data_IF_226429326437
#
_entry.id   IF_226429326437
#
_cell.length_a   1.000
_cell.length_b   1.000
_cell.length_c   1.000
_cell.angle_alpha   90.00
_cell.angle_beta   90.00
_cell.angle_gamma   90.00
#
_symmetry.space_group_name_H-M   'P 1'
#
loop_
_entity.id
_entity.type
_entity.pdbx_description
1 polymer ?
#
# COMPACT_ATOMS: atom_id res chain seq x y z
N UNK A 1 -12.54 5.86 15.41
CA UNK A 1 -11.37 5.76 14.08
C UNK A 1 -11.11 4.43 13.45
N UNK A 2 -12.55 4.66 12.52
CA UNK A 2 -11.91 2.82 11.44
C UNK A 2 -10.77 2.58 10.45
N UNK A 3 -9.66 1.68 10.95
CA UNK A 3 -8.31 1.75 9.74
C UNK A 3 -8.52 1.01 8.70
N UNK A 4 -8.34 1.02 7.57
CA UNK A 4 -8.57 0.65 6.65
C UNK A 4 -6.94 -0.14 5.99
N UNK A 5 -6.69 -1.05 5.49
CA UNK A 5 -5.40 -1.49 5.13
C UNK A 5 -5.68 -2.03 3.23
N UNK A 6 -4.81 -1.30 2.41
CA UNK A 6 -4.54 -1.98 1.35
C UNK A 6 -2.72 -2.49 0.56
N UNK A 7 -2.65 -3.56 -0.23
CA UNK A 7 -1.44 -3.58 -0.84
C UNK A 7 -1.33 -3.21 -2.07
N UNK A 8 -0.23 -3.12 -2.75
CA UNK A 8 0.75 -3.24 -4.03
C UNK A 8 1.80 -2.54 -4.44
N UNK A 9 1.82 -2.66 -6.07
CA UNK A 9 2.65 -2.28 -6.32
C UNK A 9 3.28 -1.29 -6.37
N UNK A 10 2.30 -0.28 -7.43
CA UNK A 10 1.94 1.34 -7.35
C UNK A 10 3.07 1.90 -8.03
N UNK A 11 3.83 0.82 -8.87
CA UNK A 11 4.46 0.97 -10.16
C UNK A 11 4.26 1.69 -11.53
N UNK A 12 4.47 2.97 -11.91
CA UNK A 12 4.21 3.90 -12.84
C UNK A 12 3.39 4.44 -12.66
N UNK A 13 2.82 4.88 -11.11
CA UNK A 13 1.93 5.23 -10.80
C UNK A 13 0.51 6.09 -11.71
N UNK A 14 -0.63 5.63 -11.94
CA UNK A 14 -2.01 6.09 -12.40
C UNK A 14 -3.12 6.18 -11.87
N UNK A 15 -4.13 6.54 -12.82
CA UNK A 15 -5.47 7.13 -12.38
C UNK A 15 -6.02 5.73 -11.76
N UNK A 16 -5.80 4.47 -11.73
CA UNK A 16 -6.23 3.30 -11.56
C UNK A 16 -5.81 3.24 -10.37
N UNK A 17 -4.88 3.60 -9.80
CA UNK A 17 -4.01 3.57 -8.30
C UNK A 17 -4.57 4.95 -7.72
N UNK A 18 -4.77 5.76 -8.18
CA UNK A 18 -5.19 6.74 -7.35
C UNK A 18 -7.32 6.52 -7.01
N UNK A 19 -7.90 6.11 -8.12
CA UNK A 19 -9.25 5.76 -7.57
C UNK A 19 -9.10 4.50 -6.81
N UNK A 20 -8.00 3.29 -6.64
CA UNK A 20 -8.23 2.45 -5.59
C UNK A 20 -8.03 2.77 -4.37
N UNK A 21 -6.88 3.51 -3.78
CA UNK A 21 -6.92 4.39 -2.82
C UNK A 21 -7.91 5.02 -2.15
N UNK A 22 -8.78 5.82 -2.90
CA UNK A 22 -9.85 6.88 -2.77
C UNK A 22 -10.72 6.49 -2.38
N UNK A 23 -11.28 4.71 -3.21
CA UNK A 23 -12.52 4.05 -2.56
C UNK A 23 -11.79 2.93 -1.26
N UNK A 24 -10.47 3.02 -1.09
CA UNK A 24 -9.72 2.14 0.15
C UNK A 24 -10.73 2.91 1.36
N UNK A 25 -9.94 4.70 1.28
CA UNK A 25 -10.03 5.31 1.93
C UNK A 25 -12.14 5.86 2.50
N UNK A 26 -12.82 5.52 1.43
CA UNK A 26 -13.93 5.44 1.38
C UNK A 26 -14.36 4.57 2.74
N UNK A 27 -14.17 3.31 2.80
CA UNK A 27 -13.86 2.59 3.78
C UNK A 27 -13.84 2.67 5.19
N UNK A 28 -13.63 3.56 5.23
CA UNK A 28 -12.32 4.15 7.11
C UNK A 28 -12.40 5.39 7.22
N UNK A 29 -11.85 5.77 8.10
CA UNK A 29 -10.98 7.35 8.45
C UNK A 29 -9.55 7.24 8.58
N UNK A 30 -8.71 6.51 8.21
CA UNK A 30 -7.20 5.73 8.01
C UNK A 30 -6.87 5.41 7.40
N UNK A 31 -6.05 5.38 6.22
CA UNK A 31 -6.00 4.13 5.10
C UNK A 31 -4.32 3.79 5.56
N UNK A 32 -4.12 2.72 5.60
CA UNK A 32 -2.43 2.88 5.25
C UNK A 32 -2.20 2.20 4.06
N UNK A 33 -0.96 2.07 3.15
CA UNK A 33 -1.05 1.83 2.26
C UNK A 33 0.18 0.67 2.21
N UNK A 34 0.30 -0.47 2.09
CA UNK A 34 1.87 -1.17 1.82
C UNK A 34 2.30 -1.33 0.59
N UNK A 35 3.35 -0.92 0.44
CA UNK A 35 4.10 -0.49 -0.95
C UNK A 35 4.91 -1.81 -1.17
N UNK A 36 5.02 -2.67 -2.02
CA UNK A 36 5.49 -4.24 -2.02
C UNK A 36 7.31 -3.01 -2.52
N UNK A 37 8.25 -3.87 -1.75
CA UNK A 37 9.43 -3.69 -1.89
C UNK A 37 10.11 -4.38 -3.39
N UNK A 38 11.41 -3.41 -4.07
CA UNK A 38 12.07 -4.44 -5.19
C UNK A 38 11.72 -6.03 -4.82
N UNK A 39 12.50 -6.52 -3.91
CA UNK A 39 12.96 -7.45 -3.59
C UNK A 39 11.26 -8.84 -3.44
N UNK A 40 10.80 -7.96 -2.89
CA UNK A 40 9.61 -8.16 -2.65
C UNK A 40 8.65 -8.35 -4.78
N UNK A 41 8.54 -7.41 -5.04
CA UNK A 41 8.55 -7.68 -6.33
C UNK A 41 9.16 -8.53 -7.47
N UNK A 42 10.44 -8.98 -7.67
CA UNK A 42 10.76 -9.99 -7.62
C UNK A 42 10.50 -11.20 -7.94
N UNK A 43 10.28 -11.41 -6.44
CA UNK A 43 9.44 -12.66 -5.72
C UNK A 43 8.67 -12.78 -6.27
N UNK A 44 7.32 -11.71 -6.69
CA UNK A 44 6.79 -11.88 -7.19
C UNK A 44 6.25 -12.17 -8.82
N UNK A 45 7.20 -12.08 -9.28
CA UNK A 45 7.82 -12.17 -10.68
C UNK A 45 7.04 -11.03 -11.32
N UNK A 46 7.29 -9.62 -10.82
CA UNK A 46 7.15 -8.20 -11.11
C UNK A 46 8.28 -7.62 -11.13
N UNK A 47 8.61 -7.30 -12.48
CA UNK A 47 9.21 -5.76 -13.00
C UNK A 47 8.95 -4.57 -12.55
N UNK A 48 9.24 -3.94 -11.95
CA UNK A 48 8.85 -2.68 -11.66
C UNK A 48 9.70 -1.81 -12.54
N UNK A 49 9.63 -1.00 -13.21
CA UNK A 49 10.29 0.42 -13.95
C UNK A 49 10.82 1.64 -12.51
N UNK A 50 9.81 2.05 -11.76
CA UNK A 50 10.46 2.75 -10.44
C UNK A 50 10.83 2.23 -9.00
N UNK A 51 12.09 2.39 -8.90
CA UNK A 51 12.70 1.93 -7.51
C UNK A 51 11.67 2.10 -6.63
N UNK A 52 11.47 1.03 -5.71
CA UNK A 52 10.86 1.44 -4.16
C UNK A 52 10.41 2.62 -3.37
N UNK A 53 11.98 3.34 -3.62
CA UNK A 53 11.59 4.53 -2.69
C UNK A 53 11.37 5.88 -3.57
N UNK A 54 10.95 5.44 -4.66
CA UNK A 54 10.18 6.66 -5.70
C UNK A 54 8.75 5.88 -5.50
N UNK A 55 8.56 4.95 -5.46
CA UNK A 55 6.81 4.32 -5.45
C UNK A 55 6.77 4.68 -4.07
N UNK A 56 7.13 4.40 -2.89
CA UNK A 56 7.07 5.07 -2.10
C UNK A 56 6.38 6.54 -1.63
N UNK A 57 7.05 7.27 -1.84
CA UNK A 57 7.34 8.53 -2.20
C UNK A 57 5.93 9.47 -2.64
N UNK A 58 5.78 8.93 -3.69
CA UNK A 58 4.97 8.95 -4.91
C UNK A 58 3.16 8.79 -3.92
N UNK A 59 3.00 7.45 -3.49
CA UNK A 59 2.18 7.12 -2.45
C UNK A 59 2.17 8.06 -1.07
N UNK A 60 3.17 8.11 -0.44
CA UNK A 60 3.28 8.74 0.68
C UNK A 60 2.34 10.37 0.20
N UNK A 61 2.60 11.17 -1.01
CA UNK A 61 2.03 12.00 -1.00
C UNK A 61 0.06 12.25 -1.89
N UNK A 62 0.01 11.22 -1.33
CA UNK A 62 -1.74 10.92 -2.16
C UNK A 62 -2.26 11.12 -0.76
N UNK A 63 -3.28 12.12 -1.45
CA UNK A 63 -4.19 12.90 -0.39
C UNK A 63 -4.85 11.62 0.44
N UNK A 64 -4.91 10.79 -0.06
CA UNK A 64 -6.26 9.49 0.74
C UNK A 64 -5.41 8.86 1.55
N UNK A 65 -4.22 8.97 1.61
CA UNK A 65 -3.19 7.87 2.54
C UNK A 65 -2.84 8.41 3.65
N UNK A 66 -2.84 7.54 4.89
CA UNK A 66 -2.38 8.32 6.02
C UNK A 66 -1.14 7.82 6.53
N UNK A 67 -0.74 6.71 5.85
CA UNK A 67 0.44 6.21 6.40
C UNK A 67 0.76 5.16 5.13
N UNK A 68 1.85 4.69 5.03
CA UNK A 68 2.90 3.72 4.38
C UNK A 68 3.60 2.65 4.64
N UNK A 69 3.83 2.12 4.51
CA UNK A 69 4.48 0.80 5.30
C UNK A 69 5.17 0.03 3.84
N UNK A 70 6.66 -0.38 4.07
CA UNK A 70 7.29 -1.53 2.81
C UNK A 70 6.08 -3.05 3.02
N UNK A 71 6.29 -3.54 2.33
CA UNK A 71 5.30 -4.99 2.25
C UNK A 71 6.60 -5.76 1.59
N UNK A 72 7.49 -6.69 1.92
CA UNK A 72 8.79 -7.95 2.07
C UNK A 72 8.36 -8.91 2.06
N UNK A 73 7.20 -9.22 2.40
CA UNK A 73 6.90 -10.55 2.36
C UNK A 73 5.57 -11.34 2.15
N UNK A 74 5.11 -12.47 2.18
CA UNK A 74 3.40 -12.85 2.28
C UNK A 74 2.90 -12.97 3.42
N UNK A 75 3.75 -13.00 4.34
CA UNK A 75 3.38 -13.54 6.13
C UNK A 75 3.10 -12.18 6.61
N UNK A 76 3.84 -11.05 6.33
CA UNK A 76 3.55 -9.76 6.91
C UNK A 76 2.72 -9.55 7.03
N UNK A 77 1.10 -9.67 6.16
CA UNK A 77 -0.15 -8.77 6.44
C UNK A 77 -0.67 -9.17 7.60
N UNK A 78 -0.94 -10.39 8.08
CA UNK A 78 -1.15 -10.75 9.62
C UNK A 78 -0.78 -9.71 10.62
N UNK A 79 0.45 -9.69 10.88
CA UNK A 79 1.10 -9.19 11.85
C UNK A 79 0.71 -7.53 11.37
N UNK A 80 0.90 -6.75 10.16
CA UNK A 80 0.22 -5.62 9.49
C UNK A 80 -0.77 -5.00 10.10
N UNK A 81 -1.51 -6.42 9.70
CA UNK A 81 -2.96 -6.25 10.37
C UNK A 81 -3.06 -5.86 11.92
N UNK A 82 -2.50 -6.56 13.22
CA UNK A 82 -2.45 -6.60 14.50
C UNK A 82 -1.92 -5.05 14.92
N UNK A 83 -0.60 -5.09 14.69
CA UNK A 83 0.01 -4.04 14.95
C UNK A 83 -0.58 -2.38 14.39
N UNK A 84 -1.08 -2.29 13.47
CA UNK A 84 -1.76 -0.99 13.15
C UNK A 84 -3.30 -1.24 13.38
N UNK A 85 -3.92 -2.09 13.85
CA UNK A 85 -5.16 -2.68 14.51
C UNK A 85 -6.25 -2.31 13.50
N UNK A 86 -6.25 -2.80 12.28
CA UNK A 86 -6.58 -2.55 11.40
C UNK A 86 -8.27 -3.48 11.31
N UNK A 87 -8.98 -2.67 10.61
CA UNK A 87 -10.55 -3.33 10.96
C UNK A 87 -11.23 -3.89 9.47
N UNK A 88 -10.38 -2.94 8.55
CA UNK A 88 -11.04 -3.46 6.98
C UNK A 88 -9.69 -3.82 6.48
N UNK A 89 -9.43 -4.90 5.56
CA UNK A 89 -8.89 -5.13 4.24
C UNK A 89 -8.93 -5.06 3.04
N UNK A 90 -8.71 -4.37 1.83
CA UNK A 90 -8.74 -4.10 1.27
C UNK A 90 -7.87 -4.62 0.19
#
# INVERSE_FOLDING_TARGET
MKKVITYGTFDLFHFGHLELLRRAKELGDFLVVAVSTDEFNIKKRKKCIYPFEHRIKIVEAIQYVDKVIPEENWEQKRRDILSNKIQIFT
#
